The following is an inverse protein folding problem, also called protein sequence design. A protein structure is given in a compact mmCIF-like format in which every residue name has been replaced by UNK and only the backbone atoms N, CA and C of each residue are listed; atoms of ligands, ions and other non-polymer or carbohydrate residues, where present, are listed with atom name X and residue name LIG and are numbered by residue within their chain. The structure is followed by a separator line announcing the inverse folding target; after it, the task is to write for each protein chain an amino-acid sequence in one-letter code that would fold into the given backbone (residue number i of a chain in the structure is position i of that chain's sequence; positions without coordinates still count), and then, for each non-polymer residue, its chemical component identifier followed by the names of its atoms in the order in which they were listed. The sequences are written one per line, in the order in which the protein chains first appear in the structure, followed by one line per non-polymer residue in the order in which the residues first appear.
data_IF_704578851018
#
_entry.id   IF_704578851018
#
_cell.length_a   1.000
_cell.length_b   1.000
_cell.length_c   1.000
_cell.angle_alpha   90.00
_cell.angle_beta   90.00
_cell.angle_gamma   90.00
#
_symmetry.space_group_name_H-M   'P 1'
#
loop_
_entity.id
_entity.type
_entity.pdbx_description
1 polymer ?
#
# COMPACT_ATOMS: atom_id res chain seq x y z
N UNK A 1 -16.92 -7.15 28.96
CA UNK A 1 -16.58 -5.95 30.27
C UNK A 1 -17.85 -5.46 31.04
N UNK A 2 -19.41 -5.15 30.29
CA UNK A 2 -20.05 -4.99 30.77
C UNK A 2 -20.74 -5.70 31.58
N UNK A 3 -20.70 -7.07 31.46
CA UNK A 3 -21.07 -8.15 32.42
C UNK A 3 -20.21 -8.56 33.71
N UNK A 4 -18.67 -8.19 33.23
CA UNK A 4 -17.80 -8.11 34.37
C UNK A 4 -16.62 -6.56 34.62
N UNK A 5 -17.12 -5.54 35.29
CA UNK A 5 -16.80 -4.73 35.19
C UNK A 5 -15.16 -4.47 35.78
N UNK A 6 -14.64 -5.58 36.07
CA UNK A 6 -13.60 -5.45 37.12
C UNK A 6 -12.20 -5.85 36.18
N UNK A 7 -12.91 -6.71 34.94
CA UNK A 7 -12.21 -6.46 33.49
C UNK A 7 -11.73 -5.29 32.96
N UNK A 8 -12.62 -4.22 33.12
CA UNK A 8 -11.93 -3.06 32.77
C UNK A 8 -10.50 -2.40 33.02
N UNK A 9 -9.94 -2.23 34.26
CA UNK A 9 -8.58 -2.37 34.37
C UNK A 9 -8.00 -3.03 34.03
N UNK A 10 -8.15 -4.17 33.33
CA UNK A 10 -6.96 -4.98 32.76
C UNK A 10 -7.28 -5.22 31.27
N UNK A 11 -8.16 -5.18 30.49
CA UNK A 11 -8.85 -5.54 29.32
C UNK A 11 -8.88 -3.99 28.88
N UNK A 12 -8.25 -2.95 28.44
CA UNK A 12 -8.19 -1.91 28.23
C UNK A 12 -7.62 -1.59 26.95
N UNK A 13 -7.53 -2.50 25.81
CA UNK A 13 -7.05 -2.48 24.73
C UNK A 13 -7.60 -3.68 23.77
N UNK A 14 -7.68 -3.39 22.58
CA UNK A 14 -8.19 -4.26 21.18
C UNK A 14 -7.31 -4.38 20.63
N UNK A 15 -6.60 -5.04 20.12
CA UNK A 15 -5.98 -5.52 18.84
C UNK A 15 -6.48 -6.30 17.55
N UNK A 16 -6.43 -5.64 16.66
CA UNK A 16 -7.31 -6.26 15.24
C UNK A 16 -6.09 -6.29 14.47
N UNK A 17 -6.53 -7.46 14.11
CA UNK A 17 -5.11 -8.61 13.25
C UNK A 17 -5.82 -9.01 12.00
N UNK A 18 -4.99 -10.08 11.21
CA UNK A 18 -5.56 -10.18 10.18
C UNK A 18 -4.99 -9.58 8.21
N UNK A 19 -5.58 -10.36 7.48
CA UNK A 19 -4.83 -9.70 6.05
C UNK A 19 -5.02 -8.58 5.96
N UNK A 20 -4.66 -7.29 6.15
CA UNK A 20 -4.78 -6.20 5.75
C UNK A 20 -4.73 -5.57 4.48
N UNK A 21 -4.77 -6.36 3.45
CA UNK A 21 -4.94 -6.33 1.99
C UNK A 21 -6.71 -6.48 2.21
N UNK A 22 -7.60 -6.94 3.21
CA UNK A 22 -8.53 -7.30 2.93
C UNK A 22 -10.02 -6.06 3.25
N UNK A 23 -8.93 -5.39 4.06
CA UNK A 23 -9.58 -4.25 4.87
C UNK A 23 -9.97 -3.11 3.62
N UNK A 24 -9.00 -3.31 2.97
CA UNK A 24 -9.29 -1.63 2.10
C UNK A 24 -10.36 -2.01 1.02
N UNK A 25 -11.31 -2.94 1.33
CA UNK A 25 -12.78 -3.12 0.52
C UNK A 25 -13.46 -2.26 1.28
N UNK A 26 -14.28 -1.50 0.15
CA UNK A 26 -15.16 0.04 0.33
C UNK A 26 -16.05 -0.32 1.48
N UNK A 27 -16.40 -2.20 1.59
CA UNK A 27 -17.78 -2.42 2.59
C UNK A 27 -17.04 -2.28 3.45
N UNK A 28 -15.89 -3.06 3.79
CA UNK A 28 -15.39 -3.16 5.43
C UNK A 28 -15.01 -2.31 6.01
N UNK A 29 -14.20 -0.93 5.20
CA UNK A 29 -13.85 0.24 5.51
C UNK A 29 -14.63 0.96 6.64
N UNK A 30 -15.86 0.86 6.05
CA UNK A 30 -17.13 1.61 7.22
C UNK A 30 -17.46 1.13 8.11
N UNK A 31 -18.02 -0.25 7.98
CA UNK A 31 -18.22 -1.09 9.45
C UNK A 31 -17.08 -1.24 10.10
N UNK A 32 -15.63 -1.79 9.76
CA UNK A 32 -14.61 -1.08 10.53
C UNK A 32 -14.57 0.22 11.53
N UNK A 33 -14.57 1.47 10.79
CA UNK A 33 -14.42 2.46 11.25
C UNK A 33 -15.36 2.65 11.80
N UNK A 34 -16.62 2.09 11.93
CA UNK A 34 -18.01 2.33 12.96
C UNK A 34 -17.95 1.69 14.41
N UNK A 35 -17.55 0.86 13.73
CA UNK A 35 -17.37 -0.43 14.86
C UNK A 35 -16.04 0.16 15.98
N UNK A 36 -14.23 0.60 15.34
CA UNK A 36 -13.58 0.91 16.47
C UNK A 36 -13.88 2.23 16.82
N UNK A 37 -14.98 2.98 16.74
CA UNK A 37 -15.44 4.29 17.39
C UNK A 37 -16.37 3.76 18.05
N UNK A 38 -17.10 2.99 18.45
CA UNK A 38 -18.17 2.45 19.17
C UNK A 38 -17.01 1.76 20.62
N UNK A 39 -16.19 1.09 20.12
CA UNK A 39 -14.86 1.14 21.68
C UNK A 39 -14.25 1.76 21.81
N UNK A 40 -13.74 2.90 20.85
CA UNK A 40 -12.75 4.01 21.61
C UNK A 40 -14.17 4.69 22.47
N UNK A 41 -15.20 4.94 22.43
CA UNK A 41 -16.28 5.38 23.21
C UNK A 41 -16.45 4.64 24.48
N UNK A 42 -15.98 3.33 24.38
CA UNK A 42 -16.25 2.98 25.32
C UNK A 42 -15.05 2.82 26.02
N UNK A 43 -14.22 3.43 25.80
CA UNK A 43 -12.85 3.65 26.49
C UNK A 43 -11.67 2.61 26.50
N UNK A 44 -12.05 1.64 25.08
CA UNK A 44 -11.14 1.05 24.78
C UNK A 44 -9.72 1.77 23.39
N UNK A 45 -8.71 0.99 24.26
CA UNK A 45 -7.80 1.71 23.00
C UNK A 45 -7.50 0.57 21.99
N UNK A 46 -7.21 0.95 20.74
CA UNK A 46 -6.98 0.40 19.28
C UNK A 46 -5.53 -0.03 19.16
N UNK A 47 -5.13 -1.04 18.96
CA UNK A 47 -3.91 -1.62 17.83
C UNK A 47 -4.35 -2.00 16.79
N UNK A 48 -3.54 -1.60 16.07
CA UNK A 48 -3.41 -2.60 14.27
C UNK A 48 -2.21 -2.51 13.78
N UNK A 49 -2.39 -3.33 13.11
CA UNK A 49 -1.31 -3.69 12.07
C UNK A 49 -1.56 -2.96 10.34
N UNK A 50 -0.70 -2.46 10.34
CA UNK A 50 -0.44 -1.54 8.99
C UNK A 50 0.70 -1.51 8.38
N UNK A 51 0.61 -1.42 7.11
CA UNK A 51 1.93 -1.13 6.00
C UNK A 51 3.01 -2.07 6.61
N UNK A 52 2.02 -3.33 6.19
CA UNK A 52 3.47 -4.39 6.85
C UNK A 52 3.23 -5.33 5.65
N UNK A 53 1.80 -5.41 4.91
CA UNK A 53 1.22 -6.26 3.56
C UNK A 53 0.92 -5.43 2.45
N UNK A 54 0.77 -5.24 1.66
CA UNK A 54 0.03 -4.53 0.70
C UNK A 54 0.05 -4.75 -1.22
N UNK A 55 -0.86 -4.23 -1.80
CA UNK A 55 -0.78 -4.59 -3.37
C UNK A 55 0.66 -4.03 -4.00
N UNK A 56 0.57 -2.57 -3.52
CA UNK A 56 1.01 -1.77 -3.74
C UNK A 56 1.77 -0.79 -2.65
N UNK A 57 2.90 -0.28 -3.46
CA UNK A 57 3.71 0.50 -1.88
C UNK A 57 2.30 1.96 -1.39
N UNK A 58 2.02 3.00 -2.54
CA UNK A 58 0.80 3.32 -2.70
C UNK A 58 0.08 2.99 -1.47
N UNK A 59 -0.76 1.73 -1.39
CA UNK A 59 -1.60 1.20 -1.00
C UNK A 59 -1.21 0.97 0.99
N UNK A 60 0.02 0.34 0.86
CA UNK A 60 0.95 0.24 1.79
C UNK A 60 1.20 1.69 2.87
N UNK A 61 1.06 2.66 2.37
CA UNK A 61 1.29 4.27 2.83
C UNK A 61 -0.15 4.51 3.09
N UNK A 62 -1.42 4.31 2.33
CA UNK A 62 -2.39 4.74 2.90
C UNK A 62 -3.20 3.74 3.76
N UNK A 63 -2.89 3.17 4.07
CA UNK A 63 -3.57 2.17 5.30
C UNK A 63 -2.67 2.51 6.43
N UNK A 64 -1.64 2.84 6.58
CA UNK A 64 -1.06 4.09 7.69
C UNK A 64 -1.61 5.25 7.82
N UNK A 65 -1.77 5.84 6.75
CA UNK A 65 -2.26 7.19 6.58
C UNK A 65 -3.74 7.10 7.50
N UNK A 66 -4.63 5.57 6.80
CA UNK A 66 -5.88 5.43 7.16
C UNK A 66 -6.12 4.93 8.51
N UNK A 67 -5.13 4.36 9.25
CA UNK A 67 -5.43 4.07 10.57
C UNK A 67 -5.13 5.10 11.50
N UNK A 68 -4.44 5.84 11.27
CA UNK A 68 -3.61 7.29 12.19
C UNK A 68 -5.05 8.09 11.91
N UNK A 69 -5.36 8.54 10.81
CA UNK A 69 -5.80 9.75 10.42
C UNK A 69 -7.09 9.94 10.73
N UNK A 70 -7.87 8.69 10.30
CA UNK A 70 -9.58 8.20 9.82
C UNK A 70 -9.88 7.63 10.75
N UNK A 71 -9.32 6.27 11.37
CA UNK A 71 -9.60 5.55 12.85
C UNK A 71 -9.22 5.67 13.63
N UNK A 72 -8.05 6.79 13.71
CA UNK A 72 -7.56 7.35 15.10
C UNK A 72 -7.22 6.10 16.18
N UNK A 73 -6.41 5.03 15.53
CA UNK A 73 -5.63 4.08 16.17
C UNK A 73 -4.52 4.49 17.60
N UNK A 74 -4.54 3.92 18.36
CA UNK A 74 -3.71 4.69 19.54
C UNK A 74 -2.17 3.72 18.97
N UNK A 75 -2.24 2.68 18.68
CA UNK A 75 -0.75 2.16 18.66
C UNK A 75 -0.89 1.39 17.25
N UNK A 76 0.00 1.74 16.48
CA UNK A 76 0.30 1.24 14.90
C UNK A 76 1.31 0.31 15.53
N UNK A 77 0.99 -0.96 15.02
CA UNK A 77 2.60 -1.96 14.74
C UNK A 77 2.49 -2.16 13.13
N UNK A 78 4.17 -2.29 13.08
CA UNK A 78 4.73 -2.24 11.84
C UNK A 78 5.14 -0.88 11.00
N UNK A 79 4.16 -0.04 10.37
CA UNK A 79 4.06 1.07 9.50
C UNK A 79 5.37 1.16 8.72
N UNK A 80 5.92 -0.42 8.08
CA UNK A 80 7.35 -0.51 7.14
C UNK A 80 7.12 0.15 6.22
N UNK A 81 5.66 -0.11 4.95
CA UNK A 81 5.73 1.13 4.18
C UNK A 81 6.29 2.39 4.21
N UNK A 82 5.94 3.10 5.00
CA UNK A 82 6.43 4.60 5.22
C UNK A 82 8.24 4.86 5.97
N UNK A 83 8.60 3.68 5.52
CA UNK A 83 9.83 3.33 5.66
C UNK A 83 10.80 2.83 4.05
N UNK A 84 9.53 1.94 3.55
CA UNK A 84 10.45 2.07 2.26
C UNK A 84 11.28 3.28 1.60
N UNK A 85 12.38 2.88 1.29
CA UNK A 85 12.91 4.03 -0.08
C UNK A 85 11.83 3.86 -1.54
N UNK A 86 11.27 4.51 -2.00
CA UNK A 86 10.81 4.56 -2.97
C UNK A 86 11.60 4.29 -4.51
N UNK A 87 12.96 5.26 -4.47
CA UNK A 87 13.90 5.47 -5.17
C UNK A 87 14.13 3.95 -5.11
N UNK A 88 14.86 3.34 -4.50
CA UNK A 88 15.23 1.87 -4.65
C UNK A 88 14.25 0.65 -4.82
N UNK A 89 12.90 1.20 -4.18
CA UNK A 89 11.82 0.06 -4.40
C UNK A 89 11.06 0.00 -5.85
N UNK A 90 11.49 1.20 -6.76
CA UNK A 90 10.83 1.07 -7.97
C UNK A 90 12.31 1.11 -9.13
N UNK A 91 13.06 0.82 -8.81
CA UNK A 91 14.38 0.88 -9.14
C UNK A 91 14.57 -0.87 -9.50
N UNK A 92 14.35 -1.29 -8.35
CA UNK A 92 14.47 -3.29 -8.44
C UNK A 92 13.13 -3.51 -9.20
N UNK A 93 12.11 -3.12 -8.68
CA UNK A 93 10.39 -3.26 -9.86
C UNK A 93 10.87 -3.45 -11.31
N UNK A 94 11.43 -2.26 -11.84
CA UNK A 94 11.86 -1.53 -12.95
C UNK A 94 12.94 -2.52 -13.94
N UNK A 95 14.16 -3.28 -13.32
CA UNK A 95 14.77 -3.75 -13.27
C UNK A 95 14.74 -5.41 -13.40
N UNK A 96 13.77 -5.83 -12.48
CA UNK A 96 12.99 -7.21 -12.48
C UNK A 96 12.32 -7.09 -13.88
N UNK A 97 11.21 -6.34 -14.71
CA UNK A 97 10.33 -6.00 -15.40
C UNK A 97 10.90 -6.31 -16.91
N UNK A 98 12.23 -5.17 -16.87
CA UNK A 98 12.77 -5.47 -18.02
C UNK A 98 13.51 -6.23 -18.36
N UNK A 99 13.73 -7.47 -17.29
CA UNK A 99 14.62 -8.30 -17.75
C UNK A 99 13.55 -9.03 -18.00
N UNK A 100 12.37 -9.43 -17.61
CA UNK A 100 11.72 -10.38 -18.07
C UNK A 100 11.12 -10.12 -19.66
N UNK A 101 11.06 -8.53 -19.60
CA UNK A 101 10.65 -8.12 -21.33
C UNK A 101 11.82 -8.90 -21.84
N UNK A 102 13.35 -8.71 -21.71
CA UNK A 102 14.48 -9.47 -22.53
C UNK A 102 14.27 -10.26 -22.84
N UNK A 103 13.79 -11.49 -21.60
CA UNK A 103 13.28 -12.95 -21.94
C UNK A 103 12.06 -13.21 -22.58
N UNK A 104 11.07 -12.28 -23.21
CA UNK A 104 9.84 -12.23 -24.08
C UNK A 104 9.10 -12.96 -23.10
N UNK A 105 8.83 -12.71 -21.53
CA UNK A 105 8.38 -13.36 -21.14
C UNK A 105 7.30 -11.79 -20.45
N UNK A 106 5.73 -12.61 -20.14
CA UNK A 106 4.80 -11.53 -20.13
C UNK A 106 4.93 -11.52 -18.24
N UNK A 107 4.71 -10.60 -17.78
CA UNK A 107 4.50 -10.02 -16.14
C UNK A 107 2.99 -10.77 -15.90
N UNK A 108 3.32 -11.34 -14.88
CA UNK A 108 2.28 -12.08 -14.33
C UNK A 108 1.33 -11.20 -13.93
N UNK A 109 -0.25 -11.36 -14.19
CA UNK A 109 -1.27 -10.44 -13.79
C UNK A 109 -1.85 -10.46 -12.19
N UNK A 110 -1.39 -11.22 -11.24
CA UNK A 110 -1.51 -11.60 -10.02
C UNK A 110 -0.01 -11.37 -8.89
N UNK A 111 1.26 -10.50 -9.89
CA UNK A 111 2.32 -10.42 -9.43
C UNK A 111 2.43 -8.62 -8.21
N UNK A 112 2.75 -8.74 -8.11
CA UNK A 112 3.32 -7.13 -7.34
C UNK A 112 3.30 -6.54 -8.19
N UNK A 113 4.61 -7.02 -9.39
CA UNK A 113 4.79 -6.07 -10.45
C UNK A 113 3.82 -4.98 -10.98
N UNK A 114 3.15 -6.80 -11.72
CA UNK A 114 1.74 -6.27 -12.61
C UNK A 114 0.78 -5.02 -11.68
N UNK A 115 0.85 -5.09 -10.25
CA UNK A 115 -0.07 -4.69 -9.42
C UNK A 115 0.17 -3.26 -9.46
N UNK A 116 1.68 -3.16 -9.27
CA UNK A 116 2.39 -1.60 -9.41
C UNK A 116 2.37 -0.93 -10.42
N UNK A 117 2.30 -1.74 -11.89
CA UNK A 117 2.61 -1.19 -13.20
C UNK A 117 1.23 -0.99 -13.12
N UNK A 118 0.17 -1.36 -12.50
CA UNK A 118 -1.61 -0.90 -13.32
C UNK A 118 -1.74 0.25 -12.66
N UNK A 119 -1.01 0.64 -11.44
CA UNK A 119 -1.38 1.97 -10.84
C UNK A 119 -1.04 3.14 -10.97
N UNK A 120 -0.19 3.37 -11.38
CA UNK A 120 0.17 3.98 -12.24
C UNK A 120 -0.33 4.89 -13.16
N UNK A 121 -0.44 5.99 -13.63
CA UNK A 121 -0.99 6.93 -14.57
C UNK A 121 0.39 7.04 -15.39
N UNK A 122 -0.12 5.95 -16.77
CA UNK A 122 0.83 6.13 -17.94
C UNK A 122 0.50 6.92 -19.05
N UNK A 123 -0.39 7.57 -19.25
CA UNK A 123 -1.00 8.76 -19.90
C UNK A 123 -0.76 8.17 -21.56
N UNK A 124 0.06 8.93 -22.25
CA UNK A 124 0.10 8.51 -23.84
C UNK A 124 1.01 7.27 -23.50
N UNK A 125 1.63 6.93 -22.91
CA UNK A 125 2.60 5.38 -22.50
C UNK A 125 1.98 4.55 -22.82
N UNK A 126 0.57 4.35 -22.71
CA UNK A 126 -0.22 3.28 -22.19
C UNK A 126 0.10 1.88 -22.93
N UNK A 127 0.43 2.16 -24.66
CA UNK A 127 0.48 1.43 -25.06
C UNK A 127 2.13 0.37 -24.90
N UNK A 128 3.17 1.14 -24.61
CA UNK A 128 4.42 0.56 -24.00
C UNK A 128 3.84 0.02 -22.92
N UNK A 129 3.35 0.29 -21.65
CA UNK A 129 2.66 -0.91 -21.02
C UNK A 129 1.97 -1.93 -21.10
N UNK A 130 1.24 -1.94 -22.06
CA UNK A 130 0.87 -3.00 -22.79
C UNK A 130 1.73 -3.91 -23.29
N UNK A 131 2.49 -3.86 -24.21
CA UNK A 131 3.90 -4.47 -24.57
C UNK A 131 4.69 -4.83 -23.52
N UNK A 132 5.08 -4.29 -22.73
CA UNK A 132 5.38 -4.71 -21.81
C UNK A 132 4.98 -6.05 -20.59
N UNK A 133 3.64 -5.83 -20.41
CA UNK A 133 3.04 -6.83 -19.67
C UNK A 133 2.35 -8.09 -20.62
N UNK A 134 2.57 -7.65 -22.01
CA UNK A 134 2.89 -8.95 -22.81
C UNK A 134 4.01 -9.94 -22.94
N UNK A 135 4.86 -9.02 -22.85
CA UNK A 135 6.25 -9.86 -23.06
C UNK A 135 6.33 -9.10 -24.30
N UNK A 136 5.65 -8.44 -24.88
CA UNK A 136 6.50 -8.06 -26.35
C UNK A 136 7.89 -6.82 -26.54
N UNK A 137 8.77 -7.48 -27.20
CA UNK A 137 9.80 -6.71 -26.98
C UNK A 137 9.78 -5.09 -27.08
N UNK A 138 10.45 -4.41 -26.18
CA UNK A 138 10.40 -2.83 -26.19
C UNK A 138 11.22 -2.36 -27.13
N UNK A 139 11.39 -1.09 -28.07
CA UNK A 139 11.73 -0.31 -28.62
C UNK A 139 12.58 0.19 -27.99
N UNK A 140 14.28 1.13 -28.33
CA UNK A 140 14.60 1.81 -26.94
C UNK A 140 14.17 3.07 -26.36
N UNK A 141 13.82 3.53 -27.50
CA UNK A 141 13.04 4.67 -26.99
C UNK A 141 11.67 4.58 -25.92
N UNK A 142 11.00 3.42 -26.74
CA UNK A 142 9.78 2.98 -25.74
C UNK A 142 10.29 2.55 -24.35
N UNK A 143 11.39 1.83 -24.23
CA UNK A 143 12.68 1.93 -22.58
C UNK A 143 12.82 3.07 -22.05
N UNK A 144 13.13 3.74 -22.49
CA UNK A 144 13.85 4.92 -22.40
C UNK A 144 12.58 6.04 -21.69
N UNK A 145 10.97 6.03 -22.13
CA UNK A 145 9.99 6.59 -21.78
C UNK A 145 9.81 5.53 -20.63
N UNK A 146 9.59 4.58 -20.57
CA UNK A 146 9.32 3.63 -19.13
C UNK A 146 10.26 3.84 -17.80
N UNK A 147 11.58 4.05 -18.40
CA UNK A 147 12.57 4.46 -17.44
C UNK A 147 12.15 5.98 -16.61
N UNK A 148 11.61 6.96 -17.59
CA UNK A 148 11.07 8.36 -17.10
C UNK A 148 9.89 8.09 -15.72
N UNK A 149 9.18 7.32 -16.68
CA UNK A 149 7.98 7.26 -15.70
C UNK A 149 8.10 6.59 -14.10
N UNK A 150 9.25 5.85 -13.46
CA UNK A 150 9.97 5.54 -12.82
C UNK A 150 10.41 6.75 -11.74
N UNK A 151 11.21 7.42 -12.44
CA UNK A 151 11.41 8.54 -11.65
C UNK A 151 10.14 9.84 -11.09
N UNK A 152 8.95 9.84 -12.07
CA UNK A 152 7.96 10.25 -11.41
C UNK A 152 7.23 9.77 -10.10
N UNK A 153 6.80 8.52 -10.31
CA UNK A 153 6.39 7.30 -9.15
C UNK A 153 7.34 7.27 -7.85
N UNK A 154 8.25 7.35 -7.98
CA UNK A 154 9.22 7.52 -6.94
C UNK A 154 8.80 8.32 -6.25
N UNK A 155 9.23 9.94 -7.05
CA UNK A 155 9.22 11.21 -6.31
C UNK A 155 7.83 11.30 -5.55
N UNK A 156 6.41 11.02 -6.48
CA UNK A 156 5.20 11.27 -5.79
C UNK A 156 5.06 10.40 -4.71
N UNK A 157 5.45 8.97 -4.69
CA UNK A 157 5.20 8.14 -3.56
C UNK A 157 6.10 8.71 -2.40
N UNK A 158 7.54 9.31 -2.53
CA UNK A 158 8.37 9.86 -1.08
C UNK A 158 7.58 10.99 -0.56
N UNK A 159 7.08 11.80 -1.62
CA UNK A 159 6.08 13.19 -1.27
C UNK A 159 4.75 12.82 -0.15
N UNK A 160 4.83 11.60 -0.78
CA UNK A 160 3.19 11.03 -0.15
C UNK A 160 3.66 10.98 1.27
N UNK A 161 4.84 10.01 1.63
CA UNK A 161 5.14 9.37 3.10
C UNK A 161 5.17 10.58 3.31
N UNK A 162 6.11 11.86 2.91
CA UNK A 162 6.53 12.97 3.54
C UNK A 162 5.62 13.61 3.83
N UNK A 163 4.52 13.61 3.63
CA UNK A 163 3.06 14.02 4.08
C UNK A 163 1.91 13.57 4.97
N UNK A 164 2.28 11.90 5.01
CA UNK A 164 1.78 11.07 6.36
C UNK A 164 2.37 11.51 7.09
N UNK A 165 4.03 11.61 7.31
CA UNK A 165 4.70 11.47 8.50
C UNK A 165 4.79 13.06 9.26
N UNK A 166 4.28 13.89 8.59
CA UNK A 166 4.00 15.31 9.35
C UNK A 166 2.28 16.03 9.30
N UNK A 167 1.45 14.82 9.50
CA UNK A 167 0.05 15.37 9.71
C UNK A 167 0.06 15.16 11.14
#
# INVERSE_FOLDING_TARGET
TERYPELKSVLNEIDTVGDEREMYRKEHFFELQSGLRKLQYKGFKIRSHHGETWHTLRRGIQAVDNAMNIWHIDTLEHGISLGINPNRYFHELYQRVIKQNMENKPVLPNSTDFKELHELDWGQRKMVLEKLLRGDTLLEQERTQFLKAKFHTAREVEQYQHDVLNR
#
